data_IF_081783795360
#
_entry.id   IF_081783795360
#
_cell.length_a   1.000
_cell.length_b   1.000
_cell.length_c   1.000
_cell.angle_alpha   90.00
_cell.angle_beta   90.00
_cell.angle_gamma   90.00
#
_symmetry.space_group_name_H-M   'P 1'
#
loop_
_entity.id
_entity.type
_entity.pdbx_description
1 polymer ?
#
# COMPACT_ATOMS: atom_id res chain seq x y z
N UNK A 1 -15.05 -7.37 1.19
CA UNK A 1 -13.92 -7.30 -0.10
C UNK A 1 -12.47 -7.99 0.19
N UNK A 2 -11.56 -7.44 0.81
CA UNK A 2 -10.47 -8.12 1.03
C UNK A 2 -10.45 -9.56 1.64
N UNK A 3 -11.06 -9.51 2.42
CA UNK A 3 -11.45 -10.71 2.90
C UNK A 3 -12.03 -12.24 1.98
N UNK A 4 -12.80 -11.61 1.06
CA UNK A 4 -13.51 -12.41 0.22
C UNK A 4 -12.41 -12.58 -0.85
N UNK A 5 -11.54 -12.10 -1.16
CA UNK A 5 -10.77 -12.17 -2.18
C UNK A 5 -9.26 -12.94 -1.65
N UNK A 6 -9.44 -13.31 -0.34
CA UNK A 6 -8.69 -14.18 0.88
C UNK A 6 -7.26 -12.76 1.00
N UNK A 7 -7.28 -11.93 1.41
CA UNK A 7 -6.16 -10.56 1.37
C UNK A 7 -6.87 -10.21 2.96
N UNK A 8 -5.23 -10.23 3.83
CA UNK A 8 -5.82 -9.45 4.77
C UNK A 8 -5.38 -7.86 4.72
N UNK A 9 -5.96 -6.97 5.94
CA UNK A 9 -5.35 -5.35 6.04
C UNK A 9 -4.74 -5.85 7.49
N UNK A 10 -3.77 -4.97 7.88
CA UNK A 10 -2.91 -4.62 8.48
C UNK A 10 -3.34 -2.92 8.47
N UNK A 11 -3.70 -3.05 10.10
CA UNK A 11 -4.43 -1.47 10.81
C UNK A 11 -3.42 -1.08 11.90
N UNK A 12 -2.19 -0.21 11.42
CA UNK A 12 -1.31 0.44 13.10
C UNK A 12 -2.49 1.32 13.34
N UNK A 13 -3.66 1.83 13.15
CA UNK A 13 -4.46 2.46 14.54
C UNK A 13 -6.11 2.71 13.84
N UNK A 14 -6.26 3.73 14.64
CA UNK A 14 -7.69 3.87 14.32
C UNK A 14 -8.24 4.43 12.92
N UNK A 15 -8.65 4.46 12.53
CA UNK A 15 -9.63 4.89 11.13
C UNK A 15 -10.32 5.91 11.63
N UNK A 16 -9.56 7.33 10.59
CA UNK A 16 -10.51 8.45 10.46
C UNK A 16 -12.26 8.39 9.97
N UNK A 17 -13.05 9.26 9.89
CA UNK A 17 -13.91 9.01 9.00
C UNK A 17 -14.12 8.64 7.96
N UNK A 18 -13.19 8.77 7.07
CA UNK A 18 -13.10 8.12 5.66
C UNK A 18 -12.46 7.19 5.63
N UNK A 19 -12.11 6.72 6.45
CA UNK A 19 -11.01 4.95 6.17
C UNK A 19 -9.98 4.79 6.29
N UNK A 20 -9.02 5.82 6.81
CA UNK A 20 -7.90 5.64 6.36
C UNK A 20 -7.15 6.11 8.01
N UNK A 21 -6.00 5.70 7.97
CA UNK A 21 -4.78 6.11 9.21
C UNK A 21 -3.55 6.44 8.62
N UNK A 22 -3.75 8.22 9.33
CA UNK A 22 -1.95 8.88 8.55
C UNK A 22 -1.46 8.21 10.12
N UNK A 23 -0.70 7.51 8.95
CA UNK A 23 0.86 6.98 9.93
C UNK A 23 2.03 7.51 9.30
N UNK A 24 3.25 7.58 10.05
CA UNK A 24 4.48 8.39 9.40
C UNK A 24 4.86 7.08 9.12
N UNK A 25 6.20 7.58 7.95
CA UNK A 25 6.86 6.33 7.02
C UNK A 25 8.00 5.21 8.45
N UNK A 26 8.33 5.50 9.03
CA UNK A 26 8.66 4.90 10.42
C UNK A 26 7.76 3.97 10.82
N UNK A 27 6.62 4.60 11.39
CA UNK A 27 5.91 3.23 11.51
C UNK A 27 5.68 2.22 10.75
N UNK A 28 5.82 1.98 9.39
CA UNK A 28 5.93 1.19 8.57
C UNK A 28 7.04 -0.28 8.98
N UNK A 29 8.16 0.19 9.74
CA UNK A 29 8.98 -0.66 10.43
C UNK A 29 7.75 -1.75 11.57
N UNK A 30 6.59 -1.52 12.01
CA UNK A 30 5.97 -2.07 13.29
C UNK A 30 5.25 -3.17 12.21
N UNK A 31 4.91 -2.91 10.36
CA UNK A 31 4.72 -4.31 9.81
C UNK A 31 4.98 -5.33 9.83
N UNK A 32 5.08 -6.78 9.84
CA UNK A 32 5.35 -7.68 9.63
C UNK A 32 6.14 -8.01 8.22
N UNK A 33 7.14 -8.83 8.20
CA UNK A 33 8.08 -8.89 6.90
C UNK A 33 7.07 -9.19 5.67
N UNK A 34 6.22 -10.21 6.08
CA UNK A 34 5.43 -10.70 4.92
C UNK A 34 3.94 -9.70 4.01
N UNK A 35 3.78 -8.22 5.08
CA UNK A 35 2.75 -7.86 4.92
C UNK A 35 3.64 -6.49 3.64
N UNK A 36 2.93 -6.51 2.55
CA UNK A 36 3.03 -6.10 1.38
C UNK A 36 2.63 -4.66 1.24
N UNK A 37 3.26 -3.45 1.04
CA UNK A 37 2.41 -2.03 0.92
C UNK A 37 1.95 -2.00 -0.63
N UNK A 38 0.74 -1.30 -1.04
CA UNK A 38 0.75 -1.39 -1.83
C UNK A 38 0.19 0.45 -2.19
N UNK A 39 0.96 0.82 -3.03
CA UNK A 39 1.10 2.24 -3.08
C UNK A 39 -0.34 3.01 -4.28
N UNK A 40 -1.43 3.85 -4.01
CA UNK A 40 -2.00 4.11 -5.20
C UNK A 40 -1.62 5.63 -5.75
N UNK A 41 -1.11 5.04 -7.20
CA UNK A 41 -0.57 6.32 -7.74
C UNK A 41 -1.68 6.98 -8.61
N UNK A 42 -1.25 8.77 -8.96
CA UNK A 42 0.12 8.99 -9.34
C UNK A 42 0.19 9.41 -7.71
N UNK A 43 2.07 9.41 -7.47
CA UNK A 43 2.33 9.74 -6.36
C UNK A 43 3.31 10.86 -7.36
N UNK A 44 3.14 11.85 -6.92
CA UNK A 44 4.19 13.51 -7.02
C UNK A 44 5.36 13.13 -7.49
N UNK A 45 6.32 13.49 -8.72
CA UNK A 45 7.76 13.12 -9.08
C UNK A 45 8.25 13.84 -7.80
N UNK A 46 8.47 14.35 -6.73
CA UNK A 46 9.09 14.99 -6.16
C UNK A 46 8.77 14.00 -4.39
N UNK A 47 7.57 13.60 -4.70
CA UNK A 47 7.28 12.45 -3.30
C UNK A 47 8.26 11.67 -3.61
N UNK A 48 8.30 10.91 -4.84
CA UNK A 48 8.60 9.86 -5.52
C UNK A 48 10.48 9.58 -5.01
N UNK A 49 10.80 11.02 -4.95
CA UNK A 49 12.25 11.17 -4.96
C UNK A 49 12.43 11.42 -3.52
N UNK A 50 11.67 11.94 -2.80
CA UNK A 50 11.77 12.25 -0.82
C UNK A 50 11.85 10.68 -0.62
N UNK A 51 11.11 9.78 -1.04
CA UNK A 51 10.90 8.20 -0.75
C UNK A 51 12.24 7.70 -1.03
N UNK A 52 12.51 7.90 -2.25
CA UNK A 52 13.86 6.78 -2.98
C UNK A 52 15.05 7.48 -1.92
N UNK A 53 15.10 8.36 -1.59
CA UNK A 53 16.21 9.21 -0.90
C UNK A 53 16.20 8.88 0.76
N UNK A 54 15.13 8.19 1.30
CA UNK A 54 14.90 8.43 2.97
C UNK A 54 16.05 7.14 2.78
N UNK A 55 16.58 7.32 4.15
CA UNK A 55 17.15 6.49 4.50
C UNK A 55 16.05 5.32 5.75
N UNK A 56 15.04 6.05 5.75
CA UNK A 56 13.86 5.15 6.67
C UNK A 56 13.54 4.19 5.46
N UNK A 57 13.24 4.21 4.29
CA UNK A 57 12.65 3.57 3.28
C UNK A 57 13.70 2.38 2.75
N UNK A 58 14.75 3.39 2.86
CA UNK A 58 15.91 2.18 2.04
C UNK A 58 16.06 0.89 3.18
N UNK A 59 16.01 1.62 4.66
CA UNK A 59 16.16 0.65 5.07
C UNK A 59 14.83 -0.90 5.43
N UNK A 60 13.81 -0.11 5.28
CA UNK A 60 12.47 -1.06 5.12
C UNK A 60 12.58 -2.36 4.47
N UNK A 61 13.65 -1.88 3.16
CA UNK A 61 13.40 -2.57 2.11
C UNK A 61 12.34 -2.99 1.40
N UNK A 62 11.02 -2.48 1.40
CA UNK A 62 10.22 -2.33 0.20
C UNK A 62 10.36 -2.21 -0.90
N UNK A 63 10.34 -3.10 -1.92
CA UNK A 63 10.86 -3.24 -3.55
C UNK A 63 11.92 -4.04 -3.92
N UNK A 64 12.32 -4.64 -2.38
CA UNK A 64 13.72 -5.35 -2.54
C UNK A 64 13.62 -6.46 -1.81
N UNK A 65 13.42 -6.34 -0.48
CA UNK A 65 12.91 -7.42 0.53
C UNK A 65 12.29 -7.60 1.23
N UNK A 66 11.30 -7.10 0.50
CA UNK A 66 9.83 -6.55 1.28
C UNK A 66 8.97 -6.51 -0.04
N UNK A 67 8.29 -7.10 -0.26
CA UNK A 67 6.92 -7.02 -1.46
C UNK A 67 6.05 -5.30 -1.45
N UNK A 68 5.93 -4.71 -2.74
CA UNK A 68 5.50 -3.61 -2.87
C UNK A 68 4.37 -3.48 -4.52
N UNK A 69 2.90 -2.83 -4.17
CA UNK A 69 2.71 -3.26 -5.50
C UNK A 69 1.58 -1.85 -5.49
N UNK A 70 2.26 -1.24 -7.08
CA UNK A 70 1.53 -0.19 -7.25
C UNK A 70 0.29 -0.01 -8.12
N UNK A 71 -0.81 0.68 -7.45
CA UNK A 71 -2.36 0.67 -7.92
C UNK A 71 -2.46 2.24 -9.09
N UNK A 72 -3.02 1.33 -9.90
CA UNK A 72 -3.41 2.89 -10.97
C UNK A 72 -4.36 3.86 -10.00
N UNK A 73 -4.75 5.07 -10.66
CA UNK A 73 -5.40 5.63 -9.84
C UNK A 73 -7.01 5.40 -9.64
N UNK A 74 -7.14 5.16 -8.13
CA UNK A 74 -8.39 4.91 -7.74
C UNK A 74 -8.94 5.74 -7.07
N UNK A 75 -10.62 6.38 -7.15
CA UNK A 75 -11.05 7.41 -6.16
C UNK A 75 -12.29 6.21 -4.86
N UNK A 76 -11.05 6.84 -4.21
CA UNK A 76 -11.19 5.95 -2.36
C UNK A 76 -11.85 6.57 -1.99
N UNK A 77 -13.12 7.92 -2.37
CA UNK A 77 -14.01 8.46 -1.55
C UNK A 77 -15.52 8.50 -2.76
N UNK A 78 -15.38 7.05 -3.41
CA UNK A 78 -16.78 6.93 -4.47
C UNK A 78 -17.49 5.77 -3.91
N UNK A 79 -18.86 5.79 -4.59
CA UNK A 79 -19.33 4.83 -4.37
C UNK A 79 -18.77 3.05 -4.85
N UNK A 80 -19.97 2.65 -5.05
CA UNK A 80 -20.21 0.83 -5.16
C UNK A 80 -19.04 0.90 -6.87
N UNK A 81 -18.73 1.65 -8.15
CA UNK A 81 -18.26 1.67 -9.16
C UNK A 81 -16.39 1.86 -8.75
N UNK A 82 -16.28 2.50 -7.76
CA UNK A 82 -14.89 2.90 -7.22
C UNK A 82 -14.54 1.49 -6.35
N UNK A 83 -15.25 0.76 -5.87
CA UNK A 83 -14.84 -0.78 -5.02
C UNK A 83 -14.99 -1.48 -5.92
N UNK A 84 -15.32 -1.47 -7.46
CA UNK A 84 -15.09 -2.94 -8.42
C UNK A 84 -13.77 -1.97 -9.04
N UNK A 85 -13.51 -1.00 -9.26
CA UNK A 85 -12.53 -0.38 -9.80
C UNK A 85 -11.22 -1.28 -8.89
N UNK A 86 -11.37 -1.00 -7.64
CA UNK A 86 -10.16 -1.07 -6.41
C UNK A 86 -9.82 -2.93 -6.72
N UNK A 87 -11.07 -3.46 -6.59
CA UNK A 87 -10.72 -5.18 -6.21
C UNK A 87 -10.29 -5.52 -7.92
N UNK A 88 -10.77 -4.97 -9.18
CA UNK A 88 -9.82 -5.12 -10.22
C UNK A 88 -8.84 -4.64 -10.18
N UNK A 89 -8.32 -4.31 -9.72
CA UNK A 89 -6.91 -3.09 -9.54
C UNK A 89 -5.85 -4.35 -8.60
N UNK A 90 -6.64 -4.20 -7.35
CA UNK A 90 -6.02 -5.53 -6.28
C UNK A 90 -5.68 -7.09 -7.21
N UNK A 91 -6.77 -7.35 -8.39
CA UNK A 91 -6.84 -8.77 -9.01
C UNK A 91 -5.49 -8.74 -9.96
N UNK A 92 -5.10 -7.72 -10.29
CA UNK A 92 -4.48 -7.19 -11.28
C UNK A 92 -2.97 -7.09 -10.96
N UNK A 93 -3.00 -6.81 -9.55
CA UNK A 93 -1.55 -6.09 -9.71
C UNK A 93 -0.37 -6.94 -8.97
N UNK A 94 0.88 -6.18 -9.79
CA UNK A 94 2.12 -7.33 -9.79
C UNK A 94 2.83 -6.68 -8.38
N UNK A 95 3.23 -7.51 -7.67
CA UNK A 95 3.75 -7.32 -6.67
C UNK A 95 5.50 -7.56 -7.15
N UNK A 96 6.04 -6.63 -6.53
CA UNK A 96 7.66 -6.62 -6.60
C UNK A 96 8.62 -6.65 -5.14
N UNK A 97 9.74 -7.04 -5.44
CA UNK A 97 10.02 -7.12 -4.33
C UNK A 97 10.12 -8.87 -3.70
N UNK A 98 10.15 -9.24 -2.14
CA UNK A 98 10.27 -10.12 -1.52
C UNK A 98 9.25 -10.70 -1.55
N UNK A 99 8.96 -12.12 -1.44
CA UNK A 99 7.79 -13.35 -1.41
C UNK A 99 6.81 -12.74 -0.61
N UNK A 100 5.54 -12.46 -1.70
CA UNK A 100 4.19 -11.81 -0.73
C UNK A 100 3.56 -13.71 -0.60
N UNK A 101 3.82 -13.75 1.18
CA UNK A 101 3.11 -14.93 1.26
C UNK A 101 1.73 -15.08 1.12
#
# INVERSE_FOLDING_TARGET
MLKEMGKGLDVLGKGNQWGFVPIRMGDLAQLDNETCLLIIDPLSPITRAEIKDSLVWQRLGYGDERCVGELPPIWIYGGMSSLVGLANNLSTVTLKGGAAS
#
